data_IF_115660388255
#
_entry.id   IF_115660388255
#
_cell.length_a   1.000
_cell.length_b   1.000
_cell.length_c   1.000
_cell.angle_alpha   90.00
_cell.angle_beta   90.00
_cell.angle_gamma   90.00
#
_symmetry.space_group_name_H-M   'P 1'
#
loop_
_entity.id
_entity.type
_entity.pdbx_description
1 polymer ?
#
# COMPACT_ATOMS: atom_id res chain seq x y z
N UNK A 1 1.90 28.22 20.96
CA UNK A 1 2.35 27.31 20.17
C UNK A 1 2.29 28.45 18.91
N UNK A 2 2.94 28.56 18.06
CA UNK A 2 2.89 29.59 17.09
C UNK A 2 3.02 28.57 16.13
N UNK A 3 1.68 29.10 15.11
CA UNK A 3 1.10 28.55 14.26
C UNK A 3 1.72 29.38 13.17
N UNK A 4 2.78 28.92 12.32
CA UNK A 4 3.41 29.14 10.82
C UNK A 4 2.68 29.35 9.59
N UNK A 5 1.75 30.40 9.46
CA UNK A 5 1.10 29.80 8.48
C UNK A 5 2.46 31.11 7.34
N UNK A 6 2.51 30.20 6.32
CA UNK A 6 3.68 30.61 5.09
C UNK A 6 2.72 31.13 3.93
N UNK A 7 1.97 32.32 4.04
CA UNK A 7 1.76 33.01 3.19
C UNK A 7 2.55 32.81 1.61
N UNK A 8 2.49 32.00 0.51
CA UNK A 8 3.42 31.72 -0.25
C UNK A 8 2.47 32.49 -1.62
N UNK A 9 3.21 33.78 -2.28
CA UNK A 9 1.87 34.08 -3.37
C UNK A 9 2.65 33.07 -5.00
N UNK A 10 1.38 32.67 -5.37
CA UNK A 10 1.13 32.06 -6.26
C UNK A 10 2.17 32.65 -7.62
N UNK A 11 3.57 31.63 -7.37
CA UNK A 11 4.50 32.22 -8.82
C UNK A 11 4.09 31.17 -9.74
N UNK A 12 4.49 32.21 -11.27
CA UNK A 12 4.35 31.23 -12.36
C UNK A 12 5.19 29.79 -12.66
N UNK A 13 5.96 29.95 -11.69
CA UNK A 13 7.24 28.72 -11.29
C UNK A 13 6.38 27.99 -9.95
N UNK A 14 5.40 28.38 -9.24
CA UNK A 14 5.16 26.83 -7.91
C UNK A 14 4.27 26.40 -8.72
N UNK A 15 4.01 26.27 -10.12
CA UNK A 15 3.43 25.31 -11.13
C UNK A 15 4.13 23.99 -11.35
N UNK A 16 4.76 23.80 -11.14
CA UNK A 16 6.18 22.81 -11.32
C UNK A 16 6.84 22.38 -10.34
N UNK A 17 6.70 21.60 -9.07
CA UNK A 17 7.39 21.38 -8.26
C UNK A 17 8.27 20.13 -8.47
N UNK A 18 9.27 20.42 -8.76
CA UNK A 18 10.43 19.01 -9.30
C UNK A 18 11.53 19.48 -8.11
N UNK A 19 11.30 17.75 -6.81
CA UNK A 19 12.29 18.22 -6.30
C UNK A 19 13.27 16.74 -6.57
N UNK A 20 14.45 17.24 -6.91
CA UNK A 20 15.54 15.58 -7.26
C UNK A 20 16.24 15.33 -6.24
N UNK A 21 16.30 16.31 -4.76
CA UNK A 21 16.80 15.66 -3.86
C UNK A 21 16.60 16.64 -2.08
N UNK A 22 16.02 15.85 -1.59
CA UNK A 22 15.65 16.98 -0.26
C UNK A 22 15.46 15.87 0.80
N UNK A 23 16.19 16.21 1.86
CA UNK A 23 15.90 15.98 3.47
C UNK A 23 14.28 15.93 3.23
N UNK A 24 13.81 14.48 3.70
CA UNK A 24 12.01 14.65 4.39
C UNK A 24 11.55 15.60 4.60
N UNK A 25 10.42 16.09 3.31
CA UNK A 25 9.12 16.87 3.74
C UNK A 25 8.25 16.25 3.82
N UNK A 26 7.50 16.05 5.03
CA UNK A 26 6.22 15.52 6.09
C UNK A 26 5.08 15.38 4.75
N UNK A 27 5.31 17.01 3.90
CA UNK A 27 4.08 17.18 2.99
C UNK A 27 4.45 18.04 1.87
N UNK A 28 3.64 17.91 1.15
CA UNK A 28 3.81 18.37 -0.48
C UNK A 28 2.43 18.64 -1.20
N UNK A 29 2.32 20.12 -1.30
CA UNK A 29 0.78 20.67 -2.25
C UNK A 29 1.21 21.08 -3.18
N UNK A 30 0.66 20.71 -4.74
CA UNK A 30 1.07 21.25 -6.13
C UNK A 30 0.50 20.88 -6.90
N UNK A 31 -0.10 21.56 -7.87
CA UNK A 31 -0.66 21.41 -9.17
C UNK A 31 -0.14 20.24 -9.99
N UNK A 32 1.23 20.44 -10.23
CA UNK A 32 2.12 18.79 -10.63
C UNK A 32 3.34 18.84 -9.72
N UNK A 33 3.41 17.66 -9.19
CA UNK A 33 4.50 17.33 -8.64
C UNK A 33 5.68 15.90 -9.83
N UNK A 34 6.66 16.92 -9.01
CA UNK A 34 7.87 15.20 -9.93
C UNK A 34 8.69 15.18 -8.90
N UNK A 35 8.90 14.02 -7.81
CA UNK A 35 9.73 13.49 -6.95
C UNK A 35 10.46 12.55 -7.62
N UNK A 36 11.51 12.45 -7.59
CA UNK A 36 13.33 12.23 -8.35
C UNK A 36 14.18 11.72 -6.94
N UNK A 37 14.50 10.36 -6.34
CA UNK A 37 15.36 10.32 -5.34
C UNK A 37 15.04 10.89 -3.99
N UNK A 38 13.78 10.81 -4.04
CA UNK A 38 13.47 11.63 -2.39
C UNK A 38 13.11 10.62 -1.93
N UNK A 39 12.72 10.97 -0.25
CA UNK A 39 11.72 10.27 0.39
C UNK A 39 10.87 10.80 0.81
N UNK A 40 9.84 10.91 0.88
CA UNK A 40 8.92 11.79 0.96
C UNK A 40 7.48 11.59 1.88
N UNK A 41 6.88 12.14 3.20
CA UNK A 41 5.80 11.91 3.97
C UNK A 41 4.70 11.76 3.04
N UNK A 42 4.00 13.24 2.70
CA UNK A 42 2.72 12.85 1.50
C UNK A 42 3.05 13.99 0.46
N UNK A 43 2.25 13.66 -0.59
CA UNK A 43 2.34 14.38 -1.80
C UNK A 43 0.49 14.46 -1.98
N UNK A 44 0.14 15.84 -1.60
CA UNK A 44 -1.22 16.17 -2.64
C UNK A 44 -1.11 16.32 -4.21
N UNK A 45 -1.68 16.34 -5.10
CA UNK A 45 -1.25 16.88 -6.56
C UNK A 45 -2.37 17.13 -7.42
N UNK A 46 -3.08 17.74 -8.37
CA UNK A 46 -3.38 17.24 -9.96
C UNK A 46 -2.54 16.52 -10.44
N UNK A 47 -1.36 16.33 -10.35
CA UNK A 47 -0.82 14.82 -11.07
C UNK A 47 0.40 15.05 -10.31
N UNK A 48 1.29 13.77 -9.93
CA UNK A 48 2.16 13.10 -9.42
C UNK A 48 2.80 11.84 -9.86
N UNK A 49 4.33 12.78 -10.96
CA UNK A 49 5.00 11.44 -11.17
C UNK A 49 6.44 11.40 -9.84
N UNK A 50 6.62 10.08 -9.61
CA UNK A 50 7.53 9.32 -8.88
C UNK A 50 8.13 8.64 -9.31
N UNK A 51 9.51 8.79 -9.22
CA UNK A 51 10.91 8.21 -9.88
C UNK A 51 12.00 7.34 -8.73
N UNK A 52 12.27 6.25 -8.55
CA UNK A 52 13.31 5.88 -7.51
C UNK A 52 13.17 6.95 -6.50
N UNK A 53 11.91 6.80 -5.78
CA UNK A 53 11.16 7.90 -4.75
C UNK A 53 10.93 6.56 -3.08
N UNK A 54 10.90 7.02 -2.45
CA UNK A 54 9.73 6.67 -1.54
C UNK A 54 8.81 7.51 -0.79
N UNK A 55 7.25 7.03 -0.95
CA UNK A 55 6.69 8.47 -0.50
C UNK A 55 5.27 7.59 0.36
N UNK A 56 5.21 7.71 1.68
CA UNK A 56 4.52 7.05 2.80
C UNK A 56 2.92 7.36 1.87
N UNK A 57 2.37 8.43 1.62
CA UNK A 57 0.77 8.84 0.61
C UNK A 57 0.94 9.46 -0.59
N UNK A 58 0.39 9.46 -1.85
CA UNK A 58 0.69 9.88 -3.04
C UNK A 58 -0.82 10.43 -2.97
N UNK A 59 -1.86 11.10 -3.42
CA UNK A 59 -2.84 11.51 -3.32
C UNK A 59 -2.82 12.42 -5.24
N UNK A 60 -3.58 11.78 -5.68
CA UNK A 60 -3.58 12.88 -7.22
C UNK A 60 -4.79 13.07 -7.71
N UNK A 61 -5.82 14.37 -8.24
CA UNK A 61 -6.73 14.29 -8.53
C UNK A 61 -7.16 13.92 -10.18
N UNK A 62 -5.86 13.82 -11.23
CA UNK A 62 -6.02 13.25 -12.07
C UNK A 62 -5.03 12.17 -12.06
N UNK A 63 -3.87 11.77 -12.71
CA UNK A 63 -2.91 10.65 -12.96
C UNK A 63 -1.55 10.74 -11.98
N UNK A 64 -1.44 9.34 -11.93
CA UNK A 64 -0.39 8.92 -11.00
C UNK A 64 0.71 7.88 -11.24
N UNK A 65 2.12 8.48 -11.92
CA UNK A 65 2.75 7.81 -12.60
C UNK A 65 4.06 7.43 -11.69
N UNK A 66 4.38 5.86 -11.18
CA UNK A 66 5.66 5.60 -10.47
C UNK A 66 6.22 4.57 -11.30
N UNK A 67 8.03 5.08 -11.26
CA UNK A 67 8.75 4.04 -11.63
C UNK A 67 9.93 4.05 -10.73
N UNK A 68 10.47 2.41 -10.37
CA UNK A 68 11.12 1.77 -9.67
C UNK A 68 11.41 2.59 -8.15
N UNK A 69 9.56 3.00 -7.93
CA UNK A 69 9.42 4.07 -6.52
C UNK A 69 8.66 2.75 -5.64
N UNK A 70 8.42 3.31 -4.60
CA UNK A 70 7.63 2.63 -3.11
C UNK A 70 6.50 4.01 -2.69
N UNK A 71 5.25 3.37 -2.38
CA UNK A 71 4.55 3.96 -1.56
C UNK A 71 3.47 3.10 -0.61
N UNK A 72 3.26 3.24 0.29
CA UNK A 72 2.40 3.38 1.23
C UNK A 72 0.94 2.99 0.43
N UNK A 73 0.29 4.11 0.17
CA UNK A 73 -1.21 4.12 -0.17
C UNK A 73 -0.67 5.16 -1.85
N UNK A 74 -1.68 4.91 -2.80
CA UNK A 74 -1.29 5.74 -3.82
C UNK A 74 -3.12 5.81 -4.05
N UNK A 75 -3.10 7.21 -4.38
CA UNK A 75 -4.57 7.24 -4.89
C UNK A 75 -4.83 8.15 -5.66
N UNK A 76 -5.58 8.01 -6.94
CA UNK A 76 -6.05 8.80 -8.39
C UNK A 76 -7.44 9.17 -8.57
N UNK A 77 -7.44 10.02 -9.11
CA UNK A 77 -8.98 10.05 -9.29
C UNK A 77 -9.32 9.84 -10.77
N UNK A 78 -7.91 9.66 -11.57
CA UNK A 78 -7.57 9.18 -13.24
C UNK A 78 -6.90 7.91 -13.12
N UNK A 79 -5.92 7.74 -13.83
CA UNK A 79 -4.88 6.56 -13.53
C UNK A 79 -3.98 6.44 -13.24
N UNK A 80 -3.67 5.66 -12.92
CA UNK A 80 -2.35 4.85 -11.70
C UNK A 80 -1.52 4.11 -12.88
N UNK A 81 -0.24 4.50 -13.19
CA UNK A 81 0.91 3.37 -14.06
C UNK A 81 2.38 3.64 -12.58
N UNK A 82 1.94 2.06 -12.58
CA UNK A 82 2.87 1.75 -12.07
C UNK A 82 4.22 0.22 -12.57
N UNK A 83 5.49 0.70 -12.97
CA UNK A 83 6.66 0.42 -13.39
C UNK A 83 7.81 0.08 -12.56
N UNK A 84 8.15 -1.84 -12.05
CA UNK A 84 8.90 -1.62 -11.48
C UNK A 84 9.06 -1.17 -9.67
N UNK A 85 7.56 -0.83 -9.65
CA UNK A 85 6.91 -0.02 -8.31
C UNK A 85 6.45 -1.41 -7.43
N UNK A 86 6.24 -0.95 -6.29
CA UNK A 86 5.65 -1.53 -5.01
C UNK A 86 4.23 -0.96 -4.42
N UNK A 87 3.54 -1.10 -4.34
CA UNK A 87 3.00 -0.42 -3.03
C UNK A 87 1.29 -1.17 -2.41
N UNK A 88 1.51 -1.75 -0.94
CA UNK A 88 0.47 -1.70 -0.42
C UNK A 88 -1.04 -1.96 -1.21
N UNK A 89 -1.55 -0.83 -1.33
CA UNK A 89 -2.35 -0.05 -1.57
C UNK A 89 -2.52 1.10 -2.55
N UNK A 90 -3.29 0.79 -3.58
CA UNK A 90 -3.32 1.21 -5.07
C UNK A 90 -5.27 1.67 -5.22
N UNK A 91 -5.39 2.87 -5.14
CA UNK A 91 -6.67 3.29 -5.66
C UNK A 91 -6.71 4.26 -6.92
N UNK A 92 -7.17 3.69 -8.24
CA UNK A 92 -8.15 4.92 -9.37
C UNK A 92 -8.91 4.96 -9.34
N UNK A 93 -9.76 5.73 -9.83
CA UNK A 93 -10.79 5.71 -10.01
C UNK A 93 -11.27 5.47 -11.86
N UNK A 94 -10.34 5.11 -12.58
CA UNK A 94 -10.21 4.66 -13.77
C UNK A 94 -9.32 3.56 -13.94
N UNK A 95 -8.33 3.83 -14.58
CA UNK A 95 -7.46 2.25 -14.93
C UNK A 95 -5.70 2.46 -13.87
N UNK A 96 -5.69 0.97 -13.83
CA UNK A 96 -4.47 0.67 -13.05
C UNK A 96 -3.96 0.31 -13.96
N UNK A 97 -2.43 0.09 -14.19
CA UNK A 97 -1.51 -0.49 -15.11
C UNK A 97 -0.12 -0.70 -14.41
N UNK A 98 0.06 -2.06 -14.28
CA UNK A 98 1.24 -2.38 -13.05
C UNK A 98 1.79 -3.26 -14.41
N UNK A 99 3.34 -3.09 -14.55
CA UNK A 99 4.36 -3.67 -14.94
C UNK A 99 5.41 -3.51 -14.53
N UNK A 100 6.26 -5.61 -14.00
CA UNK A 100 6.77 -6.00 -13.23
C UNK A 100 6.60 -4.78 -12.11
N UNK A 101 5.40 -4.89 -11.19
CA UNK A 101 5.05 -4.23 -10.35
C UNK A 101 4.45 -5.40 -9.18
N UNK A 102 4.28 -4.59 -7.67
CA UNK A 102 3.76 -5.49 -6.79
C UNK A 102 2.72 -4.41 -5.86
N UNK A 103 1.38 -4.64 -5.58
CA UNK A 103 0.92 -4.47 -4.88
C UNK A 103 0.16 -5.25 -3.42
N UNK A 104 -0.63 -4.62 -2.95
CA UNK A 104 -1.32 -5.67 -1.83
C UNK A 104 -2.83 -5.71 -2.46
N UNK A 105 -3.94 -4.28 -2.22
CA UNK A 105 -4.95 -4.25 -2.86
C UNK A 105 -4.97 -3.56 -4.14
N UNK A 106 -5.12 -4.02 -5.22
CA UNK A 106 -5.47 -3.01 -5.83
C UNK A 106 -7.28 -2.33 -6.28
N UNK A 107 -7.72 -1.39 -6.51
CA UNK A 107 -9.40 -0.78 -6.47
C UNK A 107 -9.16 0.02 -8.08
N UNK A 108 -10.11 -0.52 -9.00
CA UNK A 108 -9.87 0.10 -10.35
C UNK A 108 -11.23 0.00 -11.39
N UNK A 109 -11.92 0.89 -11.74
CA UNK A 109 -12.31 0.57 -12.81
C UNK A 109 -12.18 -0.67 -13.95
N UNK A 110 -10.74 -0.50 -14.52
CA UNK A 110 -10.14 -1.13 -15.13
C UNK A 110 -8.51 -1.37 -14.36
N UNK A 111 -8.28 -2.82 -14.93
CA UNK A 111 -6.58 -3.85 -14.04
C UNK A 111 -6.51 -3.92 -15.19
N UNK A 112 -5.19 -3.29 -15.62
CA UNK A 112 -3.89 -4.05 -16.30
C UNK A 112 -2.99 -4.31 -15.52
N UNK A 113 -2.70 -6.01 -15.59
CA UNK A 113 -1.16 -6.24 -14.75
C UNK A 113 -0.54 -6.95 -15.86
N UNK A 114 0.36 -6.79 -16.23
CA UNK A 114 1.58 -7.04 -17.43
C UNK A 114 2.18 -8.28 -16.82
N UNK A 115 2.89 -7.86 -15.74
CA UNK A 115 3.75 -8.95 -14.71
C UNK A 115 3.57 -8.34 -13.52
N UNK A 116 3.98 -8.99 -12.21
CA UNK A 116 3.81 -8.57 -10.55
C UNK A 116 2.82 -9.27 -9.76
N UNK A 117 2.65 -9.20 -8.91
CA UNK A 117 1.99 -10.25 -7.95
C UNK A 117 0.59 -8.66 -7.24
N UNK A 118 -0.36 -9.28 -7.48
CA UNK A 118 -1.49 -8.29 -6.59
C UNK A 118 -2.24 -9.00 -5.68
N UNK A 119 -2.16 -9.07 -4.17
CA UNK A 119 -3.38 -9.95 -3.64
C UNK A 119 -4.75 -9.49 -4.02
N UNK A 120 -4.87 -8.56 -3.77
CA UNK A 120 -6.28 -8.84 -3.88
C UNK A 120 -7.19 -7.26 -5.21
N UNK A 121 -7.58 -8.36 -5.85
CA UNK A 121 -8.07 -6.97 -7.17
C UNK A 121 -9.33 -6.67 -6.78
N UNK A 122 -9.62 -5.61 -7.16
CA UNK A 122 -11.25 -4.97 -7.23
C UNK A 122 -11.30 -4.22 -8.32
N UNK A 123 -12.02 -4.88 -9.07
CA UNK A 123 -12.28 -4.28 -10.82
C UNK A 123 -13.34 -4.42 -11.47
N UNK A 124 -14.08 -3.84 -12.39
CA UNK A 124 -14.89 -3.82 -13.16
C UNK A 124 -14.47 -4.61 -14.19
N UNK A 125 -13.17 -4.33 -14.74
CA UNK A 125 -12.22 -5.51 -15.73
C UNK A 125 -11.14 -5.59 -15.51
N UNK A 126 -10.37 -6.92 -15.76
CA UNK A 126 -9.03 -7.52 -15.86
C UNK A 126 -8.17 -7.62 -16.32
N UNK A 127 -7.06 -7.22 -16.72
CA UNK A 127 -6.50 -8.25 -18.04
C UNK A 127 -4.81 -8.26 -17.41
N UNK A 128 -5.08 -9.91 -17.24
CA UNK A 128 -3.69 -10.32 -16.68
C UNK A 128 -2.42 -10.83 -17.60
N UNK A 129 -1.49 -10.46 -17.87
CA UNK A 129 -0.48 -11.01 -18.58
C UNK A 129 -0.26 -12.75 -17.94
N UNK A 130 0.76 -13.30 -19.09
CA UNK A 130 0.85 -14.60 -18.49
C UNK A 130 1.78 -14.89 -17.14
N UNK A 131 2.79 -13.98 -16.67
CA UNK A 131 3.37 -13.72 -15.24
C UNK A 131 3.14 -12.92 -14.06
N UNK A 132 1.65 -13.09 -14.01
CA UNK A 132 0.55 -11.99 -13.43
C UNK A 132 0.15 -13.37 -11.44
N UNK A 133 0.30 -13.04 -10.41
CA UNK A 133 -0.38 -13.83 -9.81
C UNK A 133 -1.28 -12.87 -9.22
N UNK A 134 -2.47 -13.07 -9.15
CA UNK A 134 -3.35 -12.59 -8.23
C UNK A 134 -4.24 -13.46 -7.30
N UNK A 135 -4.17 -13.30 -6.54
CA UNK A 135 -3.98 -14.29 -4.99
C UNK A 135 -5.65 -14.25 -4.57
N UNK A 136 -6.83 -13.11 -4.95
CA UNK A 136 -8.36 -12.97 -5.10
C UNK A 136 -8.56 -12.06 -6.17
N UNK A 137 -9.75 -12.84 -7.01
CA UNK A 137 -10.22 -11.94 -7.99
C UNK A 137 -11.38 -11.33 -6.88
N UNK A 138 -12.16 -9.44 -7.87
CA UNK A 138 -13.10 -9.56 -7.07
C UNK A 138 -14.31 -10.02 -6.65
N UNK A 139 -14.59 -11.42 -7.25
CA UNK A 139 -15.77 -12.14 -6.80
C UNK A 139 -15.36 -13.36 -5.55
N UNK A 140 -14.16 -13.93 -5.79
CA UNK A 140 -13.74 -14.70 -4.49
C UNK A 140 -13.57 -13.89 -3.40
N UNK A 141 -12.88 -12.28 -3.65
CA UNK A 141 -13.11 -11.30 -2.65
C UNK A 141 -14.34 -11.00 -2.41
N UNK A 142 -15.51 -11.06 -2.25
CA UNK A 142 -16.56 -10.70 -2.23
C UNK A 142 -16.97 -12.42 -1.47
N UNK A 143 -16.80 -13.42 -1.80
CA UNK A 143 -17.17 -14.36 -0.96
C UNK A 143 -16.29 -14.88 -0.30
N UNK A 144 -15.05 -14.47 0.01
CA UNK A 144 -14.84 -14.28 1.23
C UNK A 144 -14.37 -13.21 2.14
N UNK A 145 -15.32 -11.96 1.89
CA UNK A 145 -15.51 -11.27 2.66
C UNK A 145 -16.89 -11.20 3.50
N UNK A 146 -17.51 -11.95 2.62
CA UNK A 146 -19.42 -12.46 3.33
C UNK A 146 -18.75 -13.77 4.26
N UNK A 147 -17.97 -14.27 3.78
CA UNK A 147 -17.70 -15.48 4.89
C UNK A 147 -17.15 -15.09 6.31
N UNK A 148 -16.29 -14.34 6.48
CA UNK A 148 -15.96 -13.13 7.00
C UNK A 148 -16.80 -12.56 8.04
N UNK A 149 -17.79 -11.95 7.23
CA UNK A 149 -18.68 -10.78 7.74
C UNK A 149 -19.56 -12.00 8.58
N UNK A 150 -20.33 -13.11 7.88
CA UNK A 150 -21.32 -13.72 8.53
C UNK A 150 -20.33 -14.77 9.87
N UNK A 151 -19.01 -14.86 10.01
CA UNK A 151 -18.59 -16.14 10.85
C UNK A 151 -18.06 -14.95 11.76
N UNK A 152 -17.82 -13.62 11.58
CA UNK A 152 -17.32 -12.75 12.56
C UNK A 152 -18.44 -12.63 14.09
N UNK A 153 -19.63 -12.16 13.50
CA UNK A 153 -20.45 -12.34 14.38
C UNK A 153 -20.85 -13.48 15.26
N UNK A 154 -21.00 -14.25 14.36
CA UNK A 154 -21.34 -15.40 15.27
C UNK A 154 -20.09 -15.99 16.23
N UNK A 155 -18.71 -15.60 15.69
CA UNK A 155 -17.68 -16.13 16.75
C UNK A 155 -17.79 -15.10 17.79
N UNK A 156 -18.04 -13.76 17.43
CA UNK A 156 -17.87 -12.33 17.95
C UNK A 156 -19.49 -13.12 19.50
N UNK A 157 -20.46 -13.12 18.93
CA UNK A 157 -21.42 -14.13 19.76
C UNK A 157 -21.49 -14.62 20.78
N UNK A 158 -20.93 -15.87 20.15
CA UNK A 158 -20.19 -17.15 20.64
C UNK A 158 -19.12 -16.84 21.93
N UNK A 159 -18.32 -16.32 21.23
CA UNK A 159 -17.35 -15.70 22.73
C UNK A 159 -18.06 -15.02 23.63
N UNK A 160 -18.89 -13.82 23.22
CA UNK A 160 -19.58 -12.62 23.97
C UNK A 160 -20.24 -13.98 25.35
N UNK A 161 -21.25 -14.76 24.31
CA UNK A 161 -22.14 -15.81 25.25
C UNK A 161 -21.58 -16.68 26.25
N UNK A 162 -20.03 -17.10 25.56
CA UNK A 162 -19.19 -17.66 26.96
C UNK A 162 -18.32 -17.38 27.91
N UNK A 163 -18.25 -15.44 27.34
CA UNK A 163 -16.93 -14.95 28.17
C UNK A 163 -18.02 -14.39 29.74
N UNK A 164 -16.78 -14.70 30.88
CA UNK A 164 -17.36 -14.36 31.78
C UNK A 164 -18.39 -12.66 32.24
N UNK A 165 -18.69 -11.58 32.79
CA UNK A 165 -19.44 -10.53 32.39
C UNK A 165 -18.14 -9.49 32.80
N UNK A 166 -18.12 -8.63 32.42
CA UNK A 166 -17.14 -7.65 32.58
C UNK A 166 -16.81 -7.43 33.87
N UNK A 167 -16.16 -7.70 34.62
CA UNK A 167 -15.92 -7.11 36.49
C UNK A 167 -15.53 -6.15 36.01
N UNK A 168 -16.42 -5.24 37.17
CA UNK A 168 -15.84 -3.75 37.25
C UNK A 168 -14.87 -3.25 37.00
N UNK A 169 -14.64 -2.67 36.39
CA UNK A 169 -12.89 -1.97 35.45
C UNK A 169 -12.27 -1.64 37.32
N UNK A 170 -11.72 -1.89 37.90
CA UNK A 170 -10.58 -2.14 38.78
C UNK A 170 -9.43 -1.00 37.70
N UNK A 171 -8.98 0.27 38.22
CA UNK A 171 -8.38 0.75 37.73
C UNK A 171 -7.14 0.02 37.07
N UNK A 172 -6.97 -0.30 35.77
CA UNK A 172 -5.65 -1.15 35.30
C UNK A 172 -4.32 -0.79 35.87
N UNK A 173 -3.37 -1.40 36.08
CA UNK A 173 -2.58 -0.80 36.99
C UNK A 173 -1.51 -0.48 35.23
N UNK A 174 -0.38 0.31 35.03
CA UNK A 174 -0.05 0.42 34.00
C UNK A 174 1.01 -0.63 33.44
N UNK A 175 1.37 -1.54 33.97
CA UNK A 175 1.99 -2.33 33.71
C UNK A 175 1.36 -3.58 32.29
N UNK A 176 -0.19 -3.44 32.96
CA UNK A 176 -0.81 -4.04 32.09
C UNK A 176 -1.29 -2.93 30.41
N UNK A 177 -1.45 -1.90 30.40
CA UNK A 177 -1.37 -1.35 29.61
C UNK A 177 0.11 -1.18 28.57
N UNK A 178 0.97 -1.35 29.30
CA UNK A 178 2.28 -1.68 28.21
C UNK A 178 2.62 -2.94 27.89
N UNK A 179 1.71 -4.08 28.62
CA UNK A 179 1.77 -5.42 28.15
C UNK A 179 0.89 -5.79 26.72
N UNK A 180 -0.32 -4.77 26.63
CA UNK A 180 -1.03 -5.04 25.80
C UNK A 180 -0.60 -3.87 24.49
N UNK A 181 0.12 -2.81 24.76
CA UNK A 181 0.94 -2.44 23.71
C UNK A 181 1.63 -2.87 22.88
N UNK A 182 2.83 -3.68 23.96
CA UNK A 182 3.71 -4.42 23.28
C UNK A 182 3.48 -5.89 22.57
N UNK A 183 2.16 -6.32 23.57
CA UNK A 183 1.24 -7.41 22.36
C UNK A 183 0.87 -7.07 20.70
N UNK A 184 0.16 -5.73 21.04
CA UNK A 184 -0.14 -5.12 19.82
C UNK A 184 0.58 -5.23 18.68
N UNK A 185 2.17 -4.78 19.23
CA UNK A 185 3.52 -4.43 18.02
C UNK A 185 4.09 -5.65 17.37
N UNK A 186 3.99 -7.13 19.03
CA UNK A 186 4.37 -8.22 18.02
C UNK A 186 3.51 -9.10 17.69
N UNK A 187 1.78 -8.91 17.31
CA UNK A 187 1.37 -8.98 16.27
C UNK A 187 1.57 -8.59 14.70
N UNK A 188 1.80 -6.90 14.93
CA UNK A 188 2.30 -6.35 13.58
C UNK A 188 3.52 -6.55 13.30
N UNK A 189 4.94 -7.37 13.96
CA UNK A 189 5.61 -7.37 13.55
C UNK A 189 5.99 -8.79 12.74
N UNK A 190 5.36 -9.54 13.83
CA UNK A 190 4.87 -11.22 13.29
C UNK A 190 4.51 -11.11 11.93
N UNK A 191 3.20 -10.48 11.56
CA UNK A 191 2.24 -10.58 10.28
C UNK A 191 3.39 -9.62 9.21
N UNK A 192 4.08 -8.61 9.42
CA UNK A 192 5.55 -8.40 8.39
C UNK A 192 6.66 -9.03 8.22
N UNK A 193 7.19 -9.78 9.13
CA UNK A 193 8.07 -10.87 8.98
C UNK A 193 7.24 -11.84 8.07
N UNK A 194 5.97 -12.75 8.37
CA UNK A 194 5.72 -13.62 7.78
C UNK A 194 5.30 -12.93 5.96
N UNK A 195 4.78 -11.69 6.15
CA UNK A 195 5.07 -11.46 4.49
C UNK A 195 6.48 -11.37 3.51
N UNK A 196 7.52 -10.68 4.67
CA UNK A 196 8.78 -10.84 4.06
C UNK A 196 9.39 -12.09 3.75
N UNK A 197 8.75 -12.97 4.84
CA UNK A 197 9.43 -14.40 4.45
C UNK A 197 8.92 -15.11 3.61
N UNK A 198 7.64 -14.86 3.12
CA UNK A 198 6.71 -15.49 1.91
C UNK A 198 7.08 -14.69 0.55
N UNK A 199 7.40 -13.53 0.28
CA UNK A 199 8.28 -12.75 -0.06
C UNK A 199 9.89 -13.17 -1.07
N UNK A 200 10.43 -13.27 -0.10
CA UNK A 200 11.48 -13.90 -0.08
C UNK A 200 11.69 -15.68 -0.44
N UNK A 201 11.08 -16.11 -0.01
CA UNK A 201 10.87 -17.70 -0.18
C UNK A 201 10.23 -17.52 -1.88
N UNK A 202 9.49 -17.22 -2.24
CA UNK A 202 8.84 -16.87 -3.81
C UNK A 202 10.29 -16.47 -4.65
N UNK A 203 11.06 -15.34 -4.32
CA UNK A 203 12.01 -14.72 -4.96
C UNK A 203 13.18 -15.69 -5.15
N UNK A 204 13.59 -16.49 -3.94
CA UNK A 204 14.41 -16.97 -4.26
C UNK A 204 13.66 -18.96 -5.21
N UNK A 205 12.74 -19.48 -5.33
CA UNK A 205 12.45 -20.06 -5.62
C UNK A 205 12.33 -19.85 -7.64
N UNK A 206 12.44 -18.22 -7.88
CA UNK A 206 12.51 -17.73 -9.52
C UNK A 206 14.21 -17.75 -9.16
N UNK A 207 14.97 -17.17 -8.75
CA UNK A 207 16.38 -17.28 -8.64
C UNK A 207 16.98 -18.93 -9.19
N UNK A 208 16.51 -19.81 -8.63
CA UNK A 208 16.85 -21.01 -8.54
C UNK A 208 16.08 -21.68 -10.00
N UNK A 209 15.38 -21.15 -10.49
CA UNK A 209 14.71 -21.63 -11.88
C UNK A 209 15.04 -21.09 -13.13
N UNK A 210 16.29 -19.56 -12.93
CA UNK A 210 16.73 -19.01 -13.56
C UNK A 210 17.89 -19.32 -13.97
N UNK A 211 18.81 -19.83 -13.12
CA UNK A 211 19.75 -20.62 -12.82
C UNK A 211 20.40 -22.25 -12.21
N UNK A 212 20.15 -22.66 -13.48
CA UNK A 212 19.87 -24.34 -12.87
C UNK A 212 21.52 -25.15 -13.05
N UNK A 213 22.55 -24.15 -12.82
CA UNK A 213 23.90 -24.28 -13.42
C UNK A 213 24.74 -23.38 -12.46
N UNK A 214 24.94 -22.75 -11.47
CA UNK A 214 26.09 -22.15 -10.58
C UNK A 214 25.75 -22.88 -8.70
N UNK A 215 25.22 -24.10 -8.67
CA UNK A 215 25.26 -24.97 -7.48
C UNK A 215 26.01 -26.15 -7.35
N UNK A 216 27.30 -26.26 -8.18
CA UNK A 216 28.10 -27.26 -7.82
C UNK A 216 29.73 -26.92 -7.53
N UNK A 217 29.96 -26.66 -6.56
CA UNK A 217 31.34 -26.31 -5.81
C UNK A 217 30.84 -26.12 -4.35
#
# INVERSE_FOLDING_TARGET
MAHKTSNHRPGLLDRLLRIERAESRDHIESEVVELQNVSIGSVDAQKATVSRALVRSVTAQDDVAMTLSGALSVRASGDVGMTGSVSPLVMAARDVRLSNSSAGVVTAREARVESGMVGVLLTGSATLGDQTHVVLSGRDALLFGAAVGIFFPLVAYLLRRFAPPPKEQEPRPWYTRAGLWALRQTIVLSGAALIGWVAYRTLRNHVTRLLPGMIHR
#
